data_IF_738681986643
#
_entry.id   IF_738681986643
#
_cell.length_a   1.000
_cell.length_b   1.000
_cell.length_c   1.000
_cell.angle_alpha   90.00
_cell.angle_beta   90.00
_cell.angle_gamma   90.00
#
_symmetry.space_group_name_H-M   'P 1'
#
loop_
_entity.id
_entity.type
_entity.pdbx_description
1 polymer ?
#
# COMPACT_ATOMS: atom_id res chain seq x y z
N UNK A 1 -16.02 57.00 24.23
CA UNK A 1 -16.17 57.34 22.23
C UNK A 1 -14.53 56.98 21.78
N UNK A 2 -14.60 55.42 21.35
CA UNK A 2 -14.74 55.06 20.19
C UNK A 2 -14.06 55.33 19.52
N UNK A 3 -12.33 54.22 19.47
CA UNK A 3 -12.01 53.47 18.48
C UNK A 3 -12.49 53.38 17.49
N UNK A 4 -11.24 53.97 16.12
CA UNK A 4 -11.70 53.63 14.75
C UNK A 4 -10.35 53.20 14.13
N UNK A 5 -9.93 51.41 14.29
CA UNK A 5 -9.07 51.26 13.79
C UNK A 5 -9.66 50.46 12.24
N UNK A 6 -9.40 51.86 11.18
CA UNK A 6 -9.04 50.96 10.32
C UNK A 6 -8.62 49.30 9.35
N UNK A 7 -10.47 49.50 8.55
CA UNK A 7 -10.25 48.62 8.02
C UNK A 7 -9.36 47.64 7.47
N UNK A 8 -8.41 46.67 8.03
CA UNK A 8 -7.80 45.15 7.15
C UNK A 8 -8.93 44.74 6.73
N UNK A 9 -9.21 44.89 5.21
CA UNK A 9 -9.73 43.89 4.38
C UNK A 9 -8.83 42.60 4.29
N UNK A 10 -8.81 41.61 5.52
CA UNK A 10 -8.48 40.33 5.00
C UNK A 10 -10.09 39.53 4.16
N UNK A 11 -9.15 38.88 2.74
CA UNK A 11 -9.76 38.52 1.86
C UNK A 11 -9.41 36.87 2.16
N UNK A 12 -9.95 36.76 3.32
CA UNK A 12 -9.95 35.14 3.91
C UNK A 12 -11.29 34.44 3.13
N UNK A 13 -11.38 34.53 1.86
CA UNK A 13 -12.18 33.41 1.27
C UNK A 13 -12.14 32.16 1.59
N UNK A 14 -12.97 31.97 2.61
CA UNK A 14 -12.99 30.63 3.22
C UNK A 14 -12.90 29.10 2.25
N UNK A 15 -12.13 28.68 2.40
CA UNK A 15 -11.87 27.20 1.12
C UNK A 15 -12.68 26.49 1.60
N UNK A 16 -14.22 26.42 0.76
CA UNK A 16 -14.83 25.22 1.20
C UNK A 16 -14.23 24.18 0.94
N UNK A 17 -14.41 23.13 2.35
CA UNK A 17 -14.24 21.86 1.83
C UNK A 17 -14.88 20.84 1.41
N UNK A 18 -14.15 20.74 -0.18
CA UNK A 18 -14.75 19.56 -1.03
C UNK A 18 -14.00 18.53 -0.25
N UNK A 19 -14.53 18.10 0.68
CA UNK A 19 -14.31 16.69 1.23
C UNK A 19 -14.87 16.04 -0.24
N UNK A 20 -13.53 15.37 -0.96
CA UNK A 20 -13.96 14.44 -2.29
C UNK A 20 -14.84 13.39 -1.61
N UNK A 21 -15.27 12.65 -2.52
CA UNK A 21 -16.06 11.99 -1.73
C UNK A 21 -15.19 10.64 -1.25
N UNK A 22 -14.98 9.72 0.30
CA UNK A 22 -13.79 9.09 -0.22
C UNK A 22 -13.68 8.07 -0.41
N UNK A 23 -12.71 7.89 -1.51
CA UNK A 23 -12.97 6.33 -2.68
C UNK A 23 -13.19 5.54 -1.41
N UNK A 24 -13.93 4.61 -1.76
CA UNK A 24 -14.31 3.38 -0.87
C UNK A 24 -12.76 2.27 -1.11
N UNK A 25 -12.69 1.46 0.51
CA UNK A 25 -12.06 0.92 0.96
C UNK A 25 -11.25 0.02 -0.64
N UNK A 26 -12.50 -0.39 -1.38
CA UNK A 26 -12.28 -1.27 -2.35
C UNK A 26 -11.81 -0.32 -3.18
N UNK A 27 -11.99 0.43 -3.73
CA UNK A 27 -11.57 1.41 -5.00
C UNK A 27 -10.02 2.20 -4.53
N UNK A 28 -9.77 2.15 -3.16
CA UNK A 28 -8.23 2.22 -2.46
C UNK A 28 -7.72 0.96 -3.22
N UNK A 29 -7.98 0.14 -3.08
CA UNK A 29 -7.48 -1.36 -2.93
C UNK A 29 -7.17 -1.59 -4.76
N UNK A 30 -8.04 -1.44 -5.41
CA UNK A 30 -7.98 -1.37 -6.96
C UNK A 30 -7.13 -0.65 -7.37
N UNK A 31 -6.73 0.73 -6.97
CA UNK A 31 -6.23 1.61 -7.35
C UNK A 31 -4.41 1.28 -7.12
N UNK A 32 -4.13 0.87 -5.62
CA UNK A 32 -3.44 0.52 -5.50
C UNK A 32 -2.45 -0.98 -6.29
N UNK A 33 -3.75 -1.52 -6.74
CA UNK A 33 -3.38 -2.54 -7.48
C UNK A 33 -3.12 -2.58 -9.23
N UNK A 34 -3.96 -1.71 -9.71
CA UNK A 34 -3.63 -0.66 -11.26
C UNK A 34 -1.74 -0.32 -11.13
N UNK A 35 -1.47 0.57 -9.81
CA UNK A 35 -0.71 1.20 -9.89
C UNK A 35 0.88 0.02 -9.94
N UNK A 36 0.29 -1.31 -9.58
CA UNK A 36 1.33 -2.31 -9.76
C UNK A 36 1.17 -2.92 -10.60
N UNK A 37 0.43 -3.48 -12.00
CA UNK A 37 0.09 -3.84 -13.05
C UNK A 37 1.19 -4.03 -14.12
N UNK A 38 2.67 -3.11 -14.03
CA UNK A 38 3.13 -3.34 -15.12
C UNK A 38 4.64 -3.60 -14.66
N UNK A 39 4.75 -4.21 -13.57
CA UNK A 39 5.82 -4.72 -12.68
C UNK A 39 5.59 -5.90 -12.09
N UNK A 40 4.47 -6.38 -11.25
CA UNK A 40 3.88 -7.27 -10.72
C UNK A 40 2.62 -8.27 -11.58
N UNK A 41 2.82 -9.82 -12.00
CA UNK A 41 1.63 -10.47 -12.10
C UNK A 41 1.28 -11.29 -10.92
N UNK A 42 -0.44 -11.15 -11.39
CA UNK A 42 -0.54 -12.21 -10.13
C UNK A 42 0.07 -13.80 -10.30
N UNK A 43 -0.01 -14.18 -8.92
CA UNK A 43 0.04 -16.02 -8.98
C UNK A 43 -1.06 -16.62 -8.12
N UNK A 44 -1.59 -17.31 -8.72
CA UNK A 44 -2.33 -18.32 -8.16
C UNK A 44 -2.00 -19.91 -8.29
N UNK A 45 -1.80 -20.19 -6.75
CA UNK A 45 -1.09 -21.95 -6.83
C UNK A 45 -1.59 -22.28 -5.85
N UNK A 46 -1.76 -23.74 -5.43
CA UNK A 46 -2.55 -24.54 -4.72
C UNK A 46 -1.07 -25.44 -4.35
N UNK A 47 -0.56 -25.00 -3.64
CA UNK A 47 0.71 -25.87 -2.62
C UNK A 47 -0.40 -26.75 -1.33
N UNK A 48 0.83 -27.49 -0.79
CA UNK A 48 0.61 -28.40 0.87
C UNK A 48 0.16 -27.43 1.98
N UNK A 49 -0.88 -27.50 2.48
CA UNK A 49 -1.81 -27.03 3.14
C UNK A 49 -0.35 -26.48 5.03
N UNK A 50 0.35 -27.45 5.16
CA UNK A 50 1.56 -27.39 5.68
C UNK A 50 2.72 -26.25 5.28
N UNK A 51 2.90 -25.84 4.18
CA UNK A 51 3.45 -25.16 3.36
C UNK A 51 3.49 -24.08 3.33
N UNK A 52 1.76 -24.22 3.45
CA UNK A 52 0.94 -22.56 3.29
C UNK A 52 0.66 -21.63 4.69
N UNK A 53 0.84 -22.92 5.57
CA UNK A 53 1.15 -22.08 7.17
C UNK A 53 2.37 -22.06 7.44
N UNK A 54 3.43 -23.06 7.18
CA UNK A 54 4.85 -21.98 7.21
C UNK A 54 5.03 -20.87 6.23
N UNK A 55 4.78 -20.62 5.10
CA UNK A 55 4.71 -19.65 4.48
C UNK A 55 4.20 -18.05 5.37
N UNK A 56 3.00 -18.53 5.83
CA UNK A 56 1.73 -17.58 6.74
C UNK A 56 2.67 -17.20 7.80
N UNK A 57 3.53 -17.96 8.64
CA UNK A 57 3.85 -17.69 9.93
C UNK A 57 5.42 -17.32 9.48
N UNK A 58 6.20 -17.47 8.15
CA UNK A 58 7.57 -16.96 8.04
C UNK A 58 7.12 -15.32 7.61
N UNK A 59 5.80 -15.23 7.01
CA UNK A 59 5.71 -13.46 6.35
C UNK A 59 4.99 -12.98 7.57
N UNK A 60 4.60 -13.17 8.89
CA UNK A 60 4.36 -12.64 9.87
C UNK A 60 5.19 -12.52 10.75
N UNK A 61 5.98 -13.09 10.98
CA UNK A 61 7.40 -13.11 12.17
C UNK A 61 8.22 -12.16 11.49
N UNK A 62 8.57 -11.55 9.64
CA UNK A 62 9.09 -10.94 9.06
C UNK A 62 8.58 -9.60 8.83
N UNK A 63 6.99 -9.49 9.27
CA UNK A 63 6.06 -8.28 9.05
C UNK A 63 5.87 -8.38 7.44
N UNK A 64 5.81 -8.72 6.61
CA UNK A 64 6.00 -8.82 5.16
C UNK A 64 4.93 -9.19 5.05
N UNK A 65 4.52 -9.39 3.49
CA UNK A 65 3.03 -10.14 3.11
C UNK A 65 3.61 -10.85 2.49
N UNK A 66 2.99 -12.10 2.52
CA UNK A 66 2.87 -13.77 1.52
C UNK A 66 4.07 -13.77 0.16
N UNK A 67 3.53 -12.88 -0.41
CA UNK A 67 3.77 -12.31 -1.62
C UNK A 67 5.40 -12.23 -1.92
N UNK A 68 5.47 -10.74 -0.86
CA UNK A 68 7.20 -10.77 -0.53
C UNK A 68 8.08 -11.61 -0.16
N UNK A 69 6.96 -12.64 1.17
CA UNK A 69 7.86 -14.43 1.31
C UNK A 69 8.16 -14.82 0.11
N UNK A 70 7.15 -14.98 -0.87
CA UNK A 70 7.47 -15.96 -1.75
C UNK A 70 8.64 -15.41 -2.97
N UNK A 71 8.32 -13.96 -2.81
CA UNK A 71 9.91 -13.20 -3.67
C UNK A 71 11.20 -13.87 -3.29
N UNK A 72 10.95 -13.45 -2.16
CA UNK A 72 12.28 -13.42 -1.34
C UNK A 72 12.90 -14.87 -1.22
N UNK A 73 11.94 -15.83 -1.18
CA UNK A 73 12.42 -17.17 -1.07
C UNK A 73 12.68 -17.76 -2.52
N UNK A 74 11.96 -17.20 -3.42
CA UNK A 74 12.72 -17.33 -4.85
C UNK A 74 14.45 -16.36 -5.41
N UNK A 75 14.55 -15.35 -4.24
CA UNK A 75 15.46 -14.70 -4.99
C UNK A 75 16.74 -15.33 -4.26
N UNK A 76 16.65 -15.95 -2.50
CA UNK A 76 17.45 -16.89 -2.12
C UNK A 76 17.85 -17.95 -3.03
N UNK A 77 17.05 -18.77 -3.46
CA UNK A 77 17.35 -19.88 -4.02
C UNK A 77 18.05 -20.10 -5.56
N UNK A 78 17.35 -18.47 -6.30
CA UNK A 78 18.76 -18.01 -7.40
C UNK A 78 19.54 -17.68 -7.50
N UNK A 79 20.08 -16.96 -5.59
CA UNK A 79 21.51 -16.85 -5.30
C UNK A 79 22.11 -18.23 -4.85
N UNK A 80 21.41 -18.88 -4.26
CA UNK A 80 22.46 -20.59 -3.52
C UNK A 80 22.22 -21.17 -5.06
N UNK A 81 21.83 -20.95 -6.12
CA UNK A 81 22.19 -21.79 -7.33
C UNK A 81 22.83 -20.87 -7.96
N UNK A 82 23.04 -20.27 -7.95
CA UNK A 82 24.48 -19.50 -8.89
C UNK A 82 25.79 -19.11 -7.93
N UNK A 83 25.62 -19.55 -7.37
CA UNK A 83 27.06 -19.86 -6.25
C UNK A 83 27.36 -20.97 -6.33
N UNK A 84 26.86 -21.55 -7.32
CA UNK A 84 27.29 -23.09 -7.92
C UNK A 84 27.87 -22.85 -8.59
#
# INVERSE_FOLDING_TARGET
MSQQVENAVTSSSKRTYRKGNPVSAKERQRLSLARRSATHKAFHAIIQIRLKDKLSELADEEGITQAQMLERLIESELKRRNSL
#
